data_IF_015294382629
#
_entry.id   IF_015294382629
#
_cell.length_a   1.000
_cell.length_b   1.000
_cell.length_c   1.000
_cell.angle_alpha   90.00
_cell.angle_beta   90.00
_cell.angle_gamma   90.00
#
_symmetry.space_group_name_H-M   'P 1'
#
loop_
_entity.id
_entity.type
_entity.pdbx_description
1 polymer ?
#
# COMPACT_ATOMS: atom_id res chain seq x y z
N UNK A 1 -15.45 23.76 6.06
CA UNK A 1 -14.26 22.96 7.00
C UNK A 1 -14.51 24.51 8.63
N UNK A 2 -13.97 25.56 8.54
CA UNK A 2 -14.26 26.64 9.62
C UNK A 2 -15.07 27.21 10.25
N UNK A 3 -16.41 26.91 9.77
CA UNK A 3 -17.19 26.90 10.70
C UNK A 3 -17.17 25.39 11.53
N UNK A 4 -16.65 24.52 11.62
CA UNK A 4 -16.69 23.24 12.02
C UNK A 4 -15.81 23.72 13.43
N UNK A 5 -14.52 24.17 12.75
CA UNK A 5 -13.60 24.18 13.56
C UNK A 5 -13.73 25.39 14.91
N UNK A 6 -14.49 26.39 14.55
CA UNK A 6 -14.78 27.55 14.96
C UNK A 6 -15.76 26.88 16.51
N UNK A 7 -16.72 26.25 16.12
CA UNK A 7 -17.58 25.92 17.12
C UNK A 7 -16.79 24.67 18.13
N UNK A 8 -16.01 24.01 17.32
CA UNK A 8 -15.23 22.94 18.38
C UNK A 8 -14.27 23.50 19.51
N UNK A 9 -13.71 24.69 18.83
CA UNK A 9 -12.67 25.58 19.53
C UNK A 9 -13.28 25.75 21.01
N UNK A 10 -15.05 26.37 20.73
CA UNK A 10 -15.56 26.92 21.59
C UNK A 10 -15.74 25.72 22.62
N UNK A 11 -16.70 24.87 22.31
CA UNK A 11 -17.15 23.79 22.63
C UNK A 11 -16.48 22.85 22.59
N UNK A 12 -15.36 21.62 23.11
CA UNK A 12 -14.52 20.82 22.40
C UNK A 12 -15.48 19.45 22.65
N UNK A 13 -16.83 19.56 23.70
CA UNK A 13 -17.96 18.17 23.46
C UNK A 13 -18.87 18.35 22.68
N UNK A 14 -18.85 19.07 21.80
CA UNK A 14 -20.32 19.65 21.01
C UNK A 14 -20.63 18.40 19.92
N UNK A 15 -21.97 17.87 20.32
CA UNK A 15 -22.31 16.77 19.75
C UNK A 15 -22.39 17.23 18.16
N UNK A 16 -22.73 16.06 17.67
CA UNK A 16 -22.67 15.62 15.83
C UNK A 16 -24.12 16.78 15.41
N UNK A 17 -25.39 16.20 16.47
CA UNK A 17 -26.69 16.47 16.10
C UNK A 17 -26.69 18.23 16.92
N UNK A 18 -26.22 18.98 17.34
CA UNK A 18 -25.95 20.24 17.71
C UNK A 18 -25.22 21.09 16.64
N UNK A 19 -24.15 20.36 16.19
CA UNK A 19 -23.38 21.10 15.33
C UNK A 19 -24.27 21.25 13.48
N UNK A 20 -25.45 19.99 13.78
CA UNK A 20 -25.68 20.34 12.34
C UNK A 20 -27.16 20.96 12.17
N UNK A 21 -27.92 21.23 13.52
CA UNK A 21 -28.92 22.30 13.63
C UNK A 21 -28.31 23.82 13.39
N UNK A 22 -27.03 24.08 14.27
CA UNK A 22 -26.20 25.32 13.81
C UNK A 22 -26.09 25.31 11.91
N UNK A 23 -25.11 24.64 11.82
CA UNK A 23 -25.02 24.48 10.49
C UNK A 23 -26.01 24.65 9.48
N UNK A 24 -27.35 23.45 9.58
CA UNK A 24 -28.48 24.26 8.79
C UNK A 24 -29.03 25.42 9.42
N UNK A 25 -28.94 26.43 10.03
CA UNK A 25 -29.71 27.65 10.12
C UNK A 25 -28.27 28.70 9.09
N UNK A 26 -27.21 28.59 8.91
CA UNK A 26 -26.20 29.14 8.08
C UNK A 26 -26.54 27.86 5.88
N UNK A 27 -27.39 27.28 6.05
CA UNK A 27 -27.27 26.88 4.75
C UNK A 27 -25.94 25.70 4.16
N UNK A 28 -25.03 25.11 5.39
CA UNK A 28 -23.94 24.52 5.81
C UNK A 28 -24.52 23.32 6.06
N UNK A 29 -24.05 22.14 5.14
CA UNK A 29 -24.03 20.74 5.25
C UNK A 29 -22.68 20.35 5.88
N UNK A 30 -23.29 19.78 7.22
CA UNK A 30 -22.07 19.12 8.20
C UNK A 30 -21.96 18.03 8.47
N UNK A 31 -21.28 16.72 7.47
CA UNK A 31 -20.65 15.24 7.71
C UNK A 31 -19.76 15.03 8.49
N UNK A 32 -19.68 13.88 9.22
CA UNK A 32 -19.27 13.18 10.10
C UNK A 32 -17.32 13.32 10.16
N UNK A 33 -17.10 12.97 8.21
CA UNK A 33 -15.97 13.61 7.49
C UNK A 33 -15.25 15.24 8.32
N UNK A 34 -16.16 15.53 8.21
CA UNK A 34 -16.13 17.29 8.35
C UNK A 34 -15.59 17.86 9.71
N UNK A 35 -16.34 17.02 10.89
CA UNK A 35 -15.77 17.09 12.55
C UNK A 35 -14.64 16.65 12.53
N UNK A 36 -14.40 15.38 11.94
CA UNK A 36 -13.07 14.51 12.23
C UNK A 36 -11.67 15.75 11.49
N UNK A 37 -12.32 16.21 10.55
CA UNK A 37 -10.78 17.19 9.67
C UNK A 37 -10.81 18.09 10.57
N UNK A 38 -11.87 18.88 11.03
CA UNK A 38 -12.03 20.02 12.28
C UNK A 38 -10.99 19.91 13.43
N UNK A 39 -11.48 19.01 14.02
CA UNK A 39 -11.03 18.31 15.11
C UNK A 39 -9.11 18.45 14.86
N UNK A 40 -9.03 17.89 13.73
CA UNK A 40 -7.33 17.55 13.24
C UNK A 40 -6.82 18.64 13.25
N UNK A 41 -7.49 19.94 11.96
CA UNK A 41 -6.73 20.81 12.11
C UNK A 41 -6.68 21.84 13.91
N UNK A 42 -7.19 21.56 14.23
CA UNK A 42 -7.28 21.92 16.00
C UNK A 42 -6.16 21.36 16.46
N UNK A 43 -5.60 20.50 16.30
CA UNK A 43 -4.68 19.53 17.04
C UNK A 43 -5.67 18.63 18.11
N UNK A 44 -6.50 18.63 18.09
CA UNK A 44 -7.50 17.50 18.92
C UNK A 44 -8.16 16.13 17.65
N UNK A 45 -7.37 16.27 16.95
CA UNK A 45 -7.54 14.82 16.38
C UNK A 45 -6.87 13.45 16.45
N UNK A 46 -7.77 12.72 16.81
CA UNK A 46 -6.88 11.21 16.80
C UNK A 46 -5.66 11.66 16.02
N UNK A 47 -4.61 11.12 16.58
CA UNK A 47 -3.23 10.54 15.92
C UNK A 47 -3.76 9.75 14.91
N UNK A 48 -3.69 9.51 13.50
CA UNK A 48 -3.14 8.50 12.80
C UNK A 48 -2.31 7.61 13.81
N UNK A 49 -3.18 6.65 13.98
CA UNK A 49 -1.68 5.69 14.02
C UNK A 49 -1.64 4.73 12.73
N UNK A 50 -0.82 5.86 12.57
CA UNK A 50 0.79 5.18 11.50
C UNK A 50 0.57 3.51 11.90
N UNK A 51 0.14 2.91 11.12
CA UNK A 51 -0.11 1.12 11.42
C UNK A 51 1.61 1.00 11.88
N UNK A 52 1.50 0.71 13.72
CA UNK A 52 2.50 0.24 14.09
C UNK A 52 2.66 -1.19 13.25
N UNK A 53 2.95 -1.10 12.21
CA UNK A 53 3.76 -2.20 11.75
C UNK A 53 5.17 -2.70 12.25
N UNK A 54 6.08 -2.30 13.34
CA UNK A 54 6.65 -2.13 14.04
C UNK A 54 6.41 -1.95 15.41
N UNK A 55 6.03 -3.11 15.75
CA UNK A 55 5.65 -3.40 17.32
C UNK A 55 5.28 -4.75 17.65
N UNK A 56 4.81 -5.55 16.76
CA UNK A 56 4.05 -6.82 16.94
C UNK A 56 5.03 -7.91 16.14
N UNK A 57 6.00 -7.74 15.77
CA UNK A 57 7.16 -8.74 16.32
C UNK A 57 6.76 -9.49 17.40
N UNK A 58 5.30 -10.09 16.84
CA UNK A 58 5.59 -11.22 17.86
C UNK A 58 6.52 -12.48 17.39
N UNK A 59 7.21 -12.58 18.28
CA UNK A 59 8.49 -13.87 18.40
C UNK A 59 7.28 -14.72 17.74
N UNK A 60 7.35 -14.76 15.80
CA UNK A 60 6.60 -16.20 15.74
C UNK A 60 7.91 -17.22 15.81
N UNK A 61 7.45 -18.15 16.32
CA UNK A 61 8.31 -19.42 17.17
C UNK A 61 9.11 -19.68 16.48
N UNK A 62 10.43 -20.14 16.82
CA UNK A 62 11.29 -20.86 16.21
C UNK A 62 11.08 -21.85 15.44
N UNK A 63 11.15 -21.46 14.06
CA UNK A 63 10.94 -22.43 12.97
C UNK A 63 10.05 -21.76 11.65
N UNK A 64 9.44 -20.85 11.89
CA UNK A 64 8.67 -20.17 10.84
C UNK A 64 9.47 -20.16 9.17
N UNK A 65 10.13 -20.65 8.56
CA UNK A 65 10.80 -19.95 7.54
C UNK A 65 10.53 -18.60 6.81
N UNK A 66 11.40 -17.80 6.62
CA UNK A 66 10.91 -16.85 5.84
C UNK A 66 10.17 -17.05 4.70
N UNK A 67 9.12 -16.79 4.33
CA UNK A 67 7.87 -17.18 3.40
C UNK A 67 8.64 -17.12 2.21
N UNK A 68 9.12 -18.35 1.13
CA UNK A 68 9.34 -18.21 0.33
C UNK A 68 8.27 -17.36 -0.83
N UNK A 69 8.79 -16.10 -0.88
CA UNK A 69 8.06 -15.44 -1.95
C UNK A 69 7.61 -16.17 -3.58
N UNK A 70 6.57 -15.91 -4.21
CA UNK A 70 6.00 -16.96 -5.46
C UNK A 70 7.40 -16.12 -6.26
N UNK A 71 7.41 -17.04 -7.96
CA UNK A 71 7.80 -16.71 -8.94
C UNK A 71 7.88 -15.17 -9.02
N UNK A 72 8.86 -14.41 -9.30
CA UNK A 72 8.16 -12.92 -10.00
C UNK A 72 7.94 -11.67 -8.68
N UNK A 73 8.15 -11.87 -7.72
CA UNK A 73 8.02 -11.28 -6.60
C UNK A 73 9.35 -10.80 -5.47
N UNK A 74 10.23 -10.09 -6.29
CA UNK A 74 11.85 -10.04 -5.45
C UNK A 74 11.56 -9.11 -4.60
N UNK A 75 12.72 -9.47 -3.46
CA UNK A 75 12.55 -8.41 -2.13
C UNK A 75 12.28 -7.05 -2.90
N UNK A 76 11.98 -5.97 -1.73
CA UNK A 76 11.92 -4.74 -1.95
C UNK A 76 13.18 -4.98 -1.19
N UNK A 77 14.03 -4.25 -2.24
CA UNK A 77 15.72 -3.68 -2.22
C UNK A 77 15.54 -2.43 -1.90
N UNK A 78 16.77 -2.21 -0.07
CA UNK A 78 16.79 -0.71 -0.16
C UNK A 78 17.90 -0.09 -1.17
N UNK A 79 18.85 -0.96 -1.29
CA UNK A 79 19.46 -0.56 -2.57
C UNK A 79 19.35 -0.37 -3.90
N UNK A 80 19.18 0.65 -4.65
CA UNK A 80 19.26 1.01 -6.15
C UNK A 80 20.13 0.03 -6.64
N UNK A 81 21.32 -0.24 -5.76
CA UNK A 81 22.63 -1.12 -7.22
C UNK A 81 22.06 -2.72 -6.77
N UNK A 82 21.87 -2.87 -5.89
CA UNK A 82 20.97 -4.58 -5.81
C UNK A 82 19.57 -4.38 -6.71
N UNK A 83 19.01 -3.63 -6.66
CA UNK A 83 18.14 -3.81 -7.51
C UNK A 83 17.89 -4.17 -9.28
N UNK A 84 19.40 -3.03 -9.50
CA UNK A 84 19.41 -3.19 -10.89
C UNK A 84 19.85 -4.25 -10.95
N UNK A 85 21.34 -4.89 -10.39
CA UNK A 85 21.85 -5.98 -10.27
C UNK A 85 20.74 -7.29 -11.23
N UNK A 86 19.26 -7.46 -9.93
CA UNK A 86 18.90 -8.31 -9.81
C UNK A 86 17.60 -8.37 -11.12
N UNK A 87 17.34 -7.18 -11.88
CA UNK A 87 16.81 -6.79 -13.44
C UNK A 87 17.78 -7.33 -14.46
N UNK A 88 19.27 -7.10 -14.34
CA UNK A 88 19.87 -7.82 -15.05
C UNK A 88 20.24 -9.18 -15.46
N UNK A 89 19.88 -9.84 -13.90
CA UNK A 89 19.91 -11.21 -13.82
C UNK A 89 18.61 -11.73 -14.20
N UNK A 90 17.67 -11.68 -13.90
CA UNK A 90 16.30 -11.74 -14.35
C UNK A 90 16.58 -11.98 -16.14
N UNK A 91 16.71 -10.94 -16.91
CA UNK A 91 16.91 -11.02 -18.24
C UNK A 91 18.37 -11.64 -18.96
N UNK A 92 19.22 -11.91 -18.12
CA UNK A 92 20.15 -13.13 -18.48
C UNK A 92 19.45 -14.87 -18.93
N UNK A 93 18.60 -14.78 -17.67
CA UNK A 93 17.64 -15.88 -17.58
C UNK A 93 16.35 -15.95 -18.79
N UNK A 94 15.96 -15.31 -19.01
CA UNK A 94 15.10 -14.82 -19.73
C UNK A 94 15.83 -14.99 -21.52
N UNK A 95 17.07 -14.84 -21.55
CA UNK A 95 17.79 -15.13 -22.47
C UNK A 95 18.10 -16.48 -22.89
N UNK A 96 18.59 -16.99 -21.88
CA UNK A 96 18.64 -18.44 -21.88
C UNK A 96 17.91 -19.34 -22.24
N UNK A 97 16.70 -18.64 -21.53
CA UNK A 97 14.98 -19.52 -22.02
C UNK A 97 14.84 -19.41 -23.59
N UNK A 98 15.06 -18.06 -24.18
CA UNK A 98 14.63 -18.02 -25.43
C UNK A 98 15.72 -18.58 -26.93
N UNK A 99 16.39 -19.02 -25.91
CA UNK A 99 18.00 -19.81 -26.65
C UNK A 99 17.54 -21.22 -26.30
N UNK A 100 16.71 -21.39 -25.52
CA UNK A 100 16.60 -23.53 -25.09
C UNK A 100 15.28 -23.59 -26.17
N UNK A 101 14.36 -22.47 -25.83
CA UNK A 101 13.40 -22.93 -27.15
C UNK A 101 13.14 -22.53 -28.71
N UNK A 102 14.38 -21.88 -28.92
CA UNK A 102 14.66 -21.43 -30.25
C UNK A 102 15.48 -22.86 -30.50
N UNK A 103 16.47 -23.99 -29.78
CA UNK A 103 16.74 -25.24 -30.23
C UNK A 103 15.54 -26.18 -30.44
N UNK A 104 14.46 -26.04 -29.39
CA UNK A 104 13.87 -27.09 -29.23
C UNK A 104 12.71 -26.79 -30.63
N UNK A 105 12.52 -25.75 -31.00
CA UNK A 105 11.85 -25.43 -32.22
C UNK A 105 12.41 -25.49 -33.12
N UNK A 106 13.36 -25.87 -33.36
CA UNK A 106 14.36 -26.46 -34.92
C UNK A 106 14.33 -27.80 -34.67
N UNK A 107 14.63 -28.60 -33.20
CA UNK A 107 14.70 -29.79 -33.16
C UNK A 107 13.25 -30.32 -33.73
N UNK A 108 12.12 -29.71 -33.25
CA UNK A 108 10.55 -29.93 -33.53
C UNK A 108 10.35 -29.60 -35.45
N UNK A 109 10.38 -28.96 -35.96
CA UNK A 109 10.81 -28.73 -37.88
C UNK A 109 11.60 -29.66 -38.12
N UNK A 110 13.16 -30.17 -37.58
CA UNK A 110 13.64 -31.17 -38.18
C UNK A 110 12.47 -32.69 -38.16
N UNK A 111 11.93 -32.96 -36.79
CA UNK A 111 11.50 -34.46 -36.85
C UNK A 111 10.12 -33.93 -37.51
N UNK A 112 9.22 -32.67 -37.75
CA UNK A 112 7.74 -32.54 -38.69
C UNK A 112 8.37 -32.74 -40.34
N UNK A 113 9.57 -32.38 -40.94
CA UNK A 113 9.92 -32.51 -42.11
C UNK A 113 10.32 -33.85 -42.50
N UNK A 114 10.55 -35.00 -41.48
CA UNK A 114 10.91 -35.94 -41.97
C UNK A 114 10.24 -37.35 -42.09
N UNK A 115 8.70 -36.49 -42.06
CA UNK A 115 7.47 -37.57 -42.78
C UNK A 115 6.98 -37.01 -43.40
#
# INVERSE_FOLDING_TARGET
MKFAAAHIKKNPAITMTELKKLAKKKKINIYPLIIGLAKNTLGMGRPKRKTAKKATAARRGPGRPAGRRGPGRPRKVADPAEAISNVLAHVRDLEREVVSLRAAMVKISDLAGRH
#
